data_IF_794079561749
#
_entry.id   IF_794079561749
#
_cell.length_a   1.000
_cell.length_b   1.000
_cell.length_c   1.000
_cell.angle_alpha   90.00
_cell.angle_beta   90.00
_cell.angle_gamma   90.00
#
_symmetry.space_group_name_H-M   'P 1'
#
loop_
_entity.id
_entity.type
_entity.pdbx_description
1 polymer ?
#
# COMPACT_ATOMS: atom_id res chain seq x y z
N UNK A 1 -26.89 -6.07 -6.50
CA UNK A 1 -25.73 -6.66 -7.29
C UNK A 1 -24.44 -7.05 -5.50
N UNK A 2 -23.73 -8.19 -6.15
CA UNK A 2 -22.55 -8.23 -5.05
C UNK A 2 -21.51 -7.68 -5.54
N UNK A 3 -20.03 -7.24 -5.04
CA UNK A 3 -19.30 -6.90 -5.73
C UNK A 3 -18.67 -7.60 -5.90
N UNK A 4 -18.05 -7.97 -7.10
CA UNK A 4 -17.05 -9.06 -7.82
C UNK A 4 -15.84 -8.15 -7.30
N UNK A 5 -14.51 -9.47 -7.61
CA UNK A 5 -13.04 -9.15 -7.68
C UNK A 5 -12.89 -8.53 -8.88
N UNK A 6 -13.51 -9.06 -10.21
CA UNK A 6 -13.46 -8.52 -11.26
C UNK A 6 -13.76 -6.68 -11.72
N UNK A 7 -15.04 -6.72 -10.55
CA UNK A 7 -15.80 -5.67 -10.56
C UNK A 7 -14.78 -4.27 -9.79
N UNK A 8 -14.30 -4.52 -8.69
CA UNK A 8 -13.37 -4.31 -8.00
C UNK A 8 -12.07 -3.47 -8.55
N UNK A 9 -11.65 -4.62 -9.62
CA UNK A 9 -10.36 -4.11 -10.38
C UNK A 9 -10.40 -3.42 -11.47
N UNK A 10 -12.13 -3.30 -12.23
CA UNK A 10 -12.50 -2.74 -13.11
C UNK A 10 -12.86 -0.73 -12.67
N UNK A 11 -12.97 -1.05 -11.23
CA UNK A 11 -13.19 0.18 -10.45
C UNK A 11 -11.58 0.87 -10.50
N UNK A 12 -10.93 0.29 -10.07
CA UNK A 12 -9.14 0.77 -10.10
C UNK A 12 -8.78 0.95 -11.10
N UNK A 13 -9.37 0.44 -11.93
CA UNK A 13 -8.93 0.84 -13.66
C UNK A 13 -9.62 2.07 -14.06
N UNK A 14 -10.35 2.54 -13.64
CA UNK A 14 -11.29 4.30 -13.86
C UNK A 14 -10.78 5.03 -12.84
N UNK A 15 -10.16 4.58 -11.80
CA UNK A 15 -9.63 5.43 -11.29
C UNK A 15 -10.45 5.62 -9.66
N UNK A 16 -11.38 4.67 -9.72
CA UNK A 16 -12.51 4.64 -7.92
C UNK A 16 -12.19 3.69 -7.38
N UNK A 17 -12.48 3.33 -6.48
CA UNK A 17 -11.68 2.52 -5.25
C UNK A 17 -13.47 2.15 -4.36
N UNK A 18 -13.83 0.87 -3.74
CA UNK A 18 -15.04 1.44 -2.72
C UNK A 18 -14.60 1.69 -1.57
N UNK A 19 -15.48 1.53 -0.72
CA UNK A 19 -15.22 2.21 0.63
C UNK A 19 -16.63 1.25 1.12
N UNK A 20 -17.01 1.35 2.70
CA UNK A 20 -17.94 0.73 3.71
C UNK A 20 -17.64 2.15 4.74
N UNK A 21 -18.83 2.22 5.05
CA UNK A 21 -19.02 3.77 6.15
C UNK A 21 -18.72 3.00 7.21
N UNK A 22 -18.70 2.05 7.59
CA UNK A 22 -18.70 1.06 9.06
C UNK A 22 -18.06 -0.34 8.39
N UNK A 23 -17.77 -1.14 9.35
CA UNK A 23 -17.23 -2.62 9.84
C UNK A 23 -18.26 -3.45 9.43
N UNK A 24 -19.35 -3.10 9.76
CA UNK A 24 -20.76 -4.18 9.65
C UNK A 24 -21.54 -3.28 8.77
N UNK A 25 -21.42 -2.54 7.95
CA UNK A 25 -22.21 -1.67 7.06
C UNK A 25 -22.33 -2.95 5.18
N UNK A 26 -23.30 -3.65 5.15
CA UNK A 26 -22.82 -4.46 4.19
C UNK A 26 -23.16 -3.97 2.51
N UNK A 27 -23.07 -2.41 2.91
CA UNK A 27 -23.31 -1.40 1.88
C UNK A 27 -21.95 -1.27 1.46
N UNK A 28 -21.45 -1.46 -0.01
CA UNK A 28 -20.11 -0.29 -0.35
C UNK A 28 -20.61 0.29 -1.26
N UNK A 29 -19.89 1.71 -1.14
CA UNK A 29 -20.19 2.59 -2.68
C UNK A 29 -18.32 2.90 -2.86
N UNK A 30 -18.57 3.64 -4.04
CA UNK A 30 -17.69 4.15 -5.13
C UNK A 30 -17.20 6.01 -4.42
N UNK A 31 -15.53 5.74 -4.81
CA UNK A 31 -15.09 6.85 -4.42
C UNK A 31 -14.14 7.63 -5.17
N UNK A 32 -14.44 8.79 -6.22
CA UNK A 32 -13.49 9.16 -7.19
C UNK A 32 -13.84 10.74 -5.99
N UNK A 33 -12.32 10.70 -5.25
CA UNK A 33 -12.21 12.55 -4.80
C UNK A 33 -11.29 13.41 -5.98
N UNK A 34 -11.84 14.80 -5.62
CA UNK A 34 -11.58 15.92 -6.31
C UNK A 34 -9.92 15.99 -6.24
N UNK A 35 -9.41 15.54 -5.79
CA UNK A 35 -7.78 15.77 -4.76
C UNK A 35 -7.40 14.17 -4.76
N UNK A 36 -6.62 13.49 -5.22
CA UNK A 36 -6.12 12.53 -4.77
C UNK A 36 -4.50 12.00 -4.13
N UNK A 37 -4.63 11.36 -2.97
CA UNK A 37 -3.03 11.19 -1.80
C UNK A 37 -2.65 10.59 -2.94
N UNK A 38 -1.09 10.37 -3.13
CA UNK A 38 -0.09 9.52 -3.91
C UNK A 38 1.36 9.87 -3.40
N UNK A 39 1.68 9.22 -3.24
CA UNK A 39 3.19 8.79 -2.81
C UNK A 39 3.87 9.03 -4.09
N UNK A 40 5.19 9.79 -4.38
CA UNK A 40 6.14 10.07 -5.64
C UNK A 40 6.87 8.91 -5.33
N UNK A 41 7.00 8.63 -5.87
CA UNK A 41 8.16 6.81 -5.99
C UNK A 41 9.90 7.67 -5.62
N UNK A 42 9.93 8.70 -6.21
CA UNK A 42 11.23 9.18 -5.70
C UNK A 42 11.32 10.55 -4.36
N UNK A 43 9.82 10.47 -3.74
CA UNK A 43 9.83 11.75 -2.83
C UNK A 43 9.63 11.05 -1.23
N UNK A 44 9.93 10.21 -1.05
CA UNK A 44 9.62 9.39 0.27
C UNK A 44 10.81 9.94 1.05
N UNK A 45 9.85 10.18 2.33
CA UNK A 45 11.06 10.86 3.41
C UNK A 45 11.41 9.99 4.51
N UNK A 46 12.51 9.60 4.62
CA UNK A 46 13.03 8.88 5.58
C UNK A 46 13.81 9.88 6.48
N UNK A 47 13.31 10.17 7.62
CA UNK A 47 13.40 10.75 9.31
C UNK A 47 14.52 9.70 9.72
N UNK A 48 15.76 10.85 10.52
CA UNK A 48 17.11 10.09 10.99
C UNK A 48 16.68 8.77 11.74
N UNK A 49 15.34 8.93 12.88
CA UNK A 49 15.29 7.76 14.11
C UNK A 49 14.58 6.66 13.17
N UNK A 50 14.15 6.85 12.06
CA UNK A 50 13.52 5.75 11.39
C UNK A 50 14.46 5.32 10.40
N UNK A 51 15.64 6.06 10.02
CA UNK A 51 16.79 5.19 9.31
C UNK A 51 17.88 4.42 10.37
N UNK A 52 18.08 4.99 11.21
CA UNK A 52 18.54 4.26 12.26
C UNK A 52 17.40 2.99 13.40
N UNK A 53 15.96 3.27 13.11
CA UNK A 53 15.59 2.14 13.22
C UNK A 53 15.58 0.91 12.38
N UNK A 54 15.32 1.24 11.06
CA UNK A 54 15.91 0.03 9.89
C UNK A 54 17.25 -0.61 10.01
N UNK A 55 18.02 0.37 10.18
CA UNK A 55 19.44 -0.22 10.50
C UNK A 55 19.62 -1.06 11.68
N UNK A 56 18.80 -1.08 12.50
CA UNK A 56 19.63 -1.22 14.29
C UNK A 56 18.59 -2.44 14.58
N UNK A 57 17.33 -2.57 14.20
CA UNK A 57 16.01 -3.38 14.19
C UNK A 57 16.31 -4.74 13.41
N UNK A 58 16.53 -5.76 13.99
CA UNK A 58 16.64 -7.01 13.28
C UNK A 58 15.19 -7.25 12.91
N UNK A 59 14.25 -6.32 12.44
CA UNK A 59 12.84 -6.78 11.68
C UNK A 59 13.00 -7.45 10.37
N UNK A 60 12.37 -8.78 10.07
CA UNK A 60 12.16 -9.45 8.51
C UNK A 60 11.39 -8.63 8.24
N UNK A 61 11.52 -8.25 6.67
CA UNK A 61 10.49 -7.87 5.87
C UNK A 61 10.37 -8.87 4.93
N UNK A 62 9.17 -9.55 4.64
CA UNK A 62 8.55 -10.17 3.81
C UNK A 62 7.32 -9.28 3.03
N UNK A 63 7.29 -10.35 1.75
CA UNK A 63 5.65 -10.13 1.10
C UNK A 63 5.17 -11.20 0.63
N UNK A 64 3.63 -11.09 1.17
CA UNK A 64 2.65 -12.44 0.80
C UNK A 64 2.59 -13.48 1.58
N UNK A 65 3.77 -13.18 2.76
CA UNK A 65 3.57 -14.59 3.78
C UNK A 65 2.60 -14.62 4.76
N UNK A 66 1.76 -13.40 4.96
CA UNK A 66 0.34 -13.23 6.02
C UNK A 66 -0.26 -12.01 5.42
N UNK A 67 -0.71 -12.49 4.06
CA UNK A 67 -1.90 -11.19 4.11
C UNK A 67 -3.10 -10.88 4.40
N UNK A 68 -3.95 -12.07 5.31
CA UNK A 68 -4.89 -12.23 5.99
C UNK A 68 -4.36 -11.59 7.28
N UNK A 69 -3.40 -11.78 7.50
CA UNK A 69 -2.91 -11.34 9.10
C UNK A 69 -2.44 -9.64 9.30
N UNK A 70 -2.28 -8.97 7.54
CA UNK A 70 -2.54 -7.87 7.35
C UNK A 70 -3.74 -7.13 7.69
N UNK A 71 -4.63 -7.42 6.63
CA UNK A 71 -5.70 -7.45 6.98
C UNK A 71 -6.33 -7.32 7.94
N UNK A 72 -5.96 -8.44 8.92
CA UNK A 72 -6.79 -8.31 10.15
C UNK A 72 -5.75 -7.18 10.57
N UNK A 73 -4.79 -6.99 10.97
CA UNK A 73 -3.87 -5.88 11.70
C UNK A 73 -4.70 -4.96 11.29
N UNK A 74 -5.32 -4.18 9.64
CA UNK A 74 -5.55 -3.20 9.02
C UNK A 74 -7.12 -3.20 9.79
N UNK A 75 -7.80 -4.07 10.41
CA UNK A 75 -8.53 -4.12 10.62
C UNK A 75 -9.20 -3.80 11.92
N UNK A 76 -8.23 -4.02 12.77
CA UNK A 76 -7.78 -4.00 14.14
C UNK A 76 -8.08 -2.89 15.06
N UNK A 77 -8.51 -1.93 14.37
CA UNK A 77 -9.40 -0.41 15.20
C UNK A 77 -10.72 0.11 15.24
N UNK A 78 -11.07 0.69 16.07
CA UNK A 78 -12.13 1.03 16.96
C UNK A 78 -12.96 1.34 15.28
N UNK A 79 -12.94 1.91 14.76
CA UNK A 79 -13.40 2.44 13.66
C UNK A 79 -12.97 2.38 12.20
N UNK A 80 -13.15 1.38 11.81
CA UNK A 80 -12.57 0.56 9.93
C UNK A 80 -14.05 0.68 9.21
N UNK A 81 -13.36 0.82 7.97
CA UNK A 81 -14.09 0.53 6.93
C UNK A 81 -14.00 -1.22 6.30
N UNK A 82 -13.09 -1.83 6.73
CA UNK A 82 -12.53 -3.07 6.09
C UNK A 82 -13.74 -4.49 6.65
N UNK A 83 -15.19 -4.30 6.29
CA UNK A 83 -15.86 -5.47 6.48
C UNK A 83 -15.99 -6.23 5.80
N UNK A 84 -16.42 -7.57 6.13
CA UNK A 84 -16.00 -8.85 5.85
C UNK A 84 -16.61 -9.07 4.68
N UNK A 85 -17.07 -8.32 3.75
CA UNK A 85 -16.89 -8.36 2.45
C UNK A 85 -15.82 -7.36 1.56
N UNK A 86 -15.01 -7.08 1.87
CA UNK A 86 -13.98 -6.33 0.97
C UNK A 86 -12.87 -6.97 1.88
N UNK A 87 -13.08 -7.62 3.21
CA UNK A 87 -11.57 -8.66 3.30
C UNK A 87 -12.03 -9.91 2.48
N UNK A 88 -13.17 -10.36 2.20
CA UNK A 88 -13.50 -11.42 1.01
C UNK A 88 -13.02 -10.74 -0.16
N UNK A 89 -13.15 -9.96 -0.99
CA UNK A 89 -12.92 -9.35 -1.73
C UNK A 89 -11.23 -9.13 -2.33
N UNK A 90 -10.34 -8.87 -1.60
CA UNK A 90 -9.19 -8.74 -1.31
C UNK A 90 -8.71 -9.46 -1.20
N UNK A 91 -9.14 -10.77 -0.41
CA UNK A 91 -8.19 -12.26 -0.63
C UNK A 91 -8.43 -12.85 -1.54
N UNK A 92 -9.64 -12.58 -2.36
CA UNK A 92 -9.83 -12.98 -3.75
C UNK A 92 -9.02 -12.98 -4.85
N UNK A 93 -8.74 -10.92 -4.57
CA UNK A 93 -7.42 -10.64 -5.72
C UNK A 93 -6.13 -11.29 -5.09
N UNK A 94 -5.71 -11.21 -3.75
CA UNK A 94 -4.53 -11.79 -3.26
C UNK A 94 -4.02 -13.47 -4.64
N UNK A 95 -5.55 -14.07 -4.23
CA UNK A 95 -5.17 -15.31 -4.75
C UNK A 95 -5.32 -15.78 -6.23
N UNK A 96 -5.30 -14.29 -6.36
CA UNK A 96 -5.37 -14.31 -8.30
C UNK A 96 -3.86 -13.43 -8.93
N UNK A 97 -2.99 -13.05 -7.83
CA UNK A 97 -1.78 -12.47 -8.01
C UNK A 97 -1.86 -10.88 -8.27
N UNK A 98 -3.41 -10.29 -7.33
CA UNK A 98 -3.68 -8.94 -8.08
C UNK A 98 -3.98 -8.23 -6.20
N UNK A 99 -3.32 -8.60 -5.47
CA UNK A 99 -3.21 -7.94 -4.28
C UNK A 99 -2.37 -8.73 -3.59
N UNK A 100 -1.27 -7.89 -3.16
CA UNK A 100 -0.03 -8.22 -2.29
C UNK A 100 -0.01 -7.54 -0.86
N UNK A 101 0.76 -7.79 -0.15
CA UNK A 101 1.30 -7.66 1.52
C UNK A 101 2.75 -7.56 1.03
N UNK A 102 2.94 -6.19 2.05
CA UNK A 102 4.57 -6.42 2.87
C UNK A 102 4.28 -6.47 3.93
N UNK A 103 5.02 -7.37 5.02
CA UNK A 103 4.80 -7.53 6.15
C UNK A 103 6.09 -7.33 7.34
N UNK A 104 5.59 -6.80 8.20
CA UNK A 104 7.02 -6.55 9.61
C UNK A 104 7.23 -7.36 10.11
N UNK A 105 7.49 -8.25 10.56
CA UNK A 105 8.32 -9.39 11.53
C UNK A 105 9.48 -9.19 12.64
N UNK A 106 9.08 -9.09 13.73
CA UNK A 106 9.90 -8.95 15.24
C UNK A 106 9.94 -10.33 15.64
N UNK A 107 10.81 -11.41 15.11
CA UNK A 107 11.02 -12.87 15.45
C UNK A 107 9.68 -13.49 14.77
N UNK A 108 8.91 -14.06 15.34
CA UNK A 108 7.76 -14.45 14.75
C UNK A 108 6.29 -13.79 15.18
N UNK A 109 6.51 -12.26 15.59
CA UNK A 109 5.20 -11.90 15.65
C UNK A 109 5.00 -10.87 14.30
N UNK A 110 3.99 -10.85 13.77
CA UNK A 110 4.12 -9.89 13.17
C UNK A 110 3.56 -8.22 13.93
N UNK A 111 4.07 -7.78 13.66
CA UNK A 111 4.05 -6.71 13.86
C UNK A 111 3.90 -4.91 13.34
N UNK A 112 3.38 -5.24 12.26
CA UNK A 112 3.07 -4.32 11.32
C UNK A 112 2.81 -4.88 9.94
N UNK A 113 2.73 -3.65 8.54
CA UNK A 113 2.16 -4.29 7.34
C UNK A 113 1.46 -4.01 6.48
N UNK A 114 1.56 -3.53 5.20
CA UNK A 114 0.55 -2.78 4.10
C UNK A 114 0.12 -3.79 3.39
N UNK A 115 -0.88 -3.07 2.63
CA UNK A 115 -1.79 -4.75 1.65
C UNK A 115 -1.79 -2.83 0.54
N UNK A 116 -2.24 -3.71 -0.26
CA UNK A 116 -2.14 -2.60 -1.85
C UNK A 116 -2.67 -4.08 -3.35
N UNK A 117 -4.03 -3.71 -4.20
CA UNK A 117 -3.65 -4.06 -5.50
C UNK A 117 -3.37 -3.31 -6.22
N UNK A 118 -2.59 -4.22 -7.44
CA UNK A 118 -1.88 -4.08 -8.25
C UNK A 118 -2.79 -4.12 -9.96
N UNK A 119 -2.27 -3.02 -10.59
CA UNK A 119 -3.03 -3.41 -11.96
C UNK A 119 -2.05 -2.66 -12.72
N UNK A 120 -1.42 -3.22 -13.80
CA UNK A 120 -0.42 -2.40 -14.70
C UNK A 120 0.94 -2.51 -13.96
N UNK A 121 1.44 -0.94 -13.68
CA UNK A 121 2.53 -0.15 -12.53
C UNK A 121 1.67 0.59 -12.19
N UNK A 122 0.75 0.36 -11.76
CA UNK A 122 -0.21 1.45 -10.75
C UNK A 122 -0.01 0.19 -9.16
N UNK A 123 0.27 0.75 -8.02
CA UNK A 123 -0.24 -0.18 -7.24
C UNK A 123 -0.62 0.61 -6.23
N UNK A 124 -2.38 0.54 -5.57
CA UNK A 124 -3.01 0.76 -5.15
C UNK A 124 -3.23 0.69 -3.53
N UNK A 125 -2.19 1.14 -2.22
CA UNK A 125 -2.08 1.12 -1.60
C UNK A 125 -3.26 1.16 -0.40
N UNK A 126 -4.11 -0.15 -0.13
CA UNK A 126 -5.43 0.17 0.66
C UNK A 126 -5.51 -0.17 2.17
N UNK A 127 -4.36 -0.30 2.97
CA UNK A 127 -4.18 0.12 4.05
C UNK A 127 -3.44 -0.53 5.00
N UNK A 128 -2.55 0.43 6.13
CA UNK A 128 -1.69 -0.35 6.73
C UNK A 128 -1.94 -0.34 8.26
N UNK A 129 -1.03 -1.65 9.29
CA UNK A 129 -1.43 -1.24 10.40
C UNK A 129 0.10 -0.96 11.06
N UNK A 130 -0.07 -1.25 12.37
CA UNK A 130 1.25 -0.78 12.95
C UNK A 130 1.26 -1.26 14.58
N UNK A 131 1.67 -2.09 15.19
CA UNK A 131 1.75 -2.96 16.38
C UNK A 131 3.13 -2.72 17.67
N UNK A 132 4.31 -1.66 16.61
CA UNK A 132 4.91 -1.38 17.30
C UNK A 132 5.33 0.19 16.54
N UNK A 133 6.28 0.91 17.80
CA UNK A 133 6.63 1.99 16.87
C UNK A 133 7.09 1.88 15.63
N UNK A 134 6.51 2.38 14.49
CA UNK A 134 7.70 2.94 13.33
C UNK A 134 7.26 2.00 12.51
N UNK A 135 6.56 0.55 12.84
CA UNK A 135 6.33 -0.80 11.93
C UNK A 135 5.88 -0.36 10.44
N UNK A 136 4.77 0.59 10.65
CA UNK A 136 4.42 1.12 9.04
C UNK A 136 4.99 2.08 8.37
N UNK A 137 5.67 2.40 9.20
CA UNK A 137 6.91 3.28 8.37
C UNK A 137 7.58 2.87 7.39
N UNK A 138 8.75 1.55 8.10
CA UNK A 138 8.99 0.53 8.02
C UNK A 138 8.45 -0.12 6.73
N UNK A 139 6.95 -0.29 7.02
CA UNK A 139 6.26 -1.22 5.76
C UNK A 139 6.49 -0.26 4.45
N UNK A 140 6.42 1.23 4.53
CA UNK A 140 6.08 2.00 3.49
C UNK A 140 7.52 2.12 3.07
N UNK A 141 8.44 2.56 3.71
CA UNK A 141 10.01 2.60 3.10
C UNK A 141 10.67 1.26 1.96
N UNK A 142 9.90 0.00 2.57
CA UNK A 142 10.00 -1.57 1.83
C UNK A 142 9.39 -1.42 0.74
N UNK A 143 8.05 -0.64 0.80
CA UNK A 143 6.95 -0.80 -0.48
C UNK A 143 7.71 -0.25 -1.26
N UNK A 144 8.12 0.99 -1.00
CA UNK A 144 8.13 2.24 -2.05
C UNK A 144 9.72 1.86 -2.86
N UNK A 145 10.92 1.73 -2.00
CA UNK A 145 11.87 1.01 -2.19
C UNK A 145 11.87 -0.55 -3.49
N UNK A 146 10.80 -0.96 -3.08
CA UNK A 146 10.59 -2.15 -4.03
C UNK A 146 9.80 -1.77 -5.50
N UNK A 147 8.24 -0.95 -5.45
CA UNK A 147 8.04 -0.47 -5.95
C UNK A 147 8.49 0.25 -7.40
N UNK A 148 9.95 1.23 -6.79
CA UNK A 148 10.49 1.68 -7.76
C UNK A 148 11.29 0.79 -8.45
N UNK A 149 11.70 -0.37 -7.74
CA UNK A 149 12.72 -1.77 -8.52
C UNK A 149 12.10 -2.22 -9.26
N UNK A 150 10.82 -2.36 -9.09
CA UNK A 150 10.08 -3.89 -9.81
C UNK A 150 9.02 -2.87 -10.88
N UNK A 151 9.21 -1.84 -11.24
CA UNK A 151 8.79 -1.12 -12.55
C UNK A 151 7.56 -0.25 -12.46
N UNK A 152 6.67 -0.31 -11.05
CA UNK A 152 6.08 0.54 -10.93
C UNK A 152 5.85 2.25 -11.09
N UNK A 153 5.14 2.88 -11.47
CA UNK A 153 5.15 4.60 -11.74
C UNK A 153 4.11 4.86 -10.99
N UNK A 154 2.86 4.57 -10.70
CA UNK A 154 1.78 4.81 -9.74
C UNK A 154 2.20 4.24 -8.40
N UNK A 155 1.99 5.06 -7.18
CA UNK A 155 1.26 4.80 -5.39
C UNK A 155 0.36 5.46 -5.37
N UNK A 156 -0.78 5.21 -5.50
CA UNK A 156 -2.13 5.31 -5.18
C UNK A 156 -2.29 5.19 -3.23
N UNK A 157 -2.25 6.15 -2.50
CA UNK A 157 -3.00 6.39 -1.42
C UNK A 157 -4.19 6.61 -1.01
N UNK A 158 -4.93 7.17 -1.98
CA UNK A 158 -6.12 7.55 -1.83
C UNK A 158 -6.65 8.69 -1.77
N UNK A 159 -6.73 8.97 -0.03
CA UNK A 159 -6.73 10.37 0.19
C UNK A 159 -5.04 10.54 0.80
N UNK A 160 -5.23 12.36 1.25
CA UNK A 160 -3.96 12.31 2.36
C UNK A 160 -4.05 12.50 3.80
N UNK A 161 -2.89 11.56 4.44
CA UNK A 161 -3.32 12.07 6.05
C UNK A 161 -2.46 12.28 6.22
N UNK A 162 -1.83 13.22 7.50
CA UNK A 162 -0.88 13.65 8.22
C UNK A 162 0.58 13.07 8.22
N UNK A 163 -0.05 11.68 8.70
CA UNK A 163 0.89 10.43 8.53
C UNK A 163 1.50 10.69 7.50
N UNK A 164 1.00 10.16 6.19
CA UNK A 164 1.60 9.90 4.70
C UNK A 164 2.43 11.18 4.47
N UNK A 165 1.55 12.24 4.49
CA UNK A 165 2.54 13.59 4.52
C UNK A 165 3.84 13.92 5.11
N UNK A 166 4.07 13.55 6.44
CA UNK A 166 4.99 13.17 7.10
C UNK A 166 6.52 12.64 6.44
N UNK A 167 5.66 11.78 5.17
CA UNK A 167 6.59 10.49 4.83
C UNK A 167 6.66 10.98 3.26
N UNK A 168 6.37 12.19 2.87
CA UNK A 168 6.52 12.24 1.47
C UNK A 168 5.58 12.53 0.59
N UNK A 169 4.11 11.63 0.92
CA UNK A 169 2.95 12.01 0.02
C UNK A 169 2.06 12.97 0.29
N UNK A 170 1.66 13.37 -1.62
CA UNK A 170 1.33 14.45 -1.70
C UNK A 170 -0.22 14.59 -2.45
N UNK A 171 -0.76 15.62 -2.22
CA UNK A 171 -2.15 15.63 -3.28
C UNK A 171 -1.82 15.98 -4.48
N UNK A 172 -2.73 15.52 -5.13
CA UNK A 172 -2.32 15.49 -6.92
C UNK A 172 -4.29 15.97 -7.17
N UNK A 173 -4.48 16.48 -8.27
CA UNK A 173 -5.91 17.60 -8.67
C UNK A 173 -6.26 15.54 -9.27
N UNK A 174 -8.04 15.33 -9.67
CA UNK A 174 -7.62 14.29 -10.05
C UNK A 174 -7.77 14.41 -11.56
N UNK A 175 -7.46 14.77 -12.27
CA UNK A 175 -7.18 15.16 -13.72
C UNK A 175 -5.85 14.66 -13.98
N UNK A 176 -5.11 14.95 -13.10
CA UNK A 176 -3.75 14.76 -12.96
C UNK A 176 -3.21 13.20 -13.03
N UNK A 177 -3.56 12.55 -11.57
CA UNK A 177 -4.24 11.52 -10.71
C UNK A 177 -4.57 10.67 -12.06
N UNK A 178 -6.28 10.86 -13.09
CA UNK A 178 -6.17 9.92 -14.05
C UNK A 178 -5.62 9.58 -15.40
N UNK A 179 -4.68 11.29 -15.69
CA UNK A 179 -3.68 10.69 -16.63
C UNK A 179 -2.42 10.15 -15.95
N UNK A 180 -1.78 10.26 -14.80
CA UNK A 180 -0.83 8.69 -14.12
C UNK A 180 -0.89 7.71 -14.15
N UNK A 181 -2.32 7.53 -13.89
CA UNK A 181 -3.73 5.88 -14.01
C UNK A 181 -3.44 5.42 -15.69
N UNK A 182 -3.55 6.02 -15.94
CA UNK A 182 -3.60 5.67 -17.73
C UNK A 182 -2.95 5.10 -17.83
N UNK A 183 -1.21 6.12 -18.12
CA UNK A 183 0.42 5.59 -18.29
C UNK A 183 0.56 3.91 -17.24
N UNK A 184 0.15 4.39 -16.52
CA UNK A 184 0.27 3.09 -14.97
C UNK A 184 -0.42 1.79 -15.94
N UNK A 185 -1.10 1.89 -16.23
CA UNK A 185 -1.90 0.61 -16.80
C UNK A 185 -1.98 0.56 -18.04
N UNK A 186 -0.96 1.07 -19.03
CA UNK A 186 -0.19 0.78 -20.26
C UNK A 186 1.24 0.11 -20.07
N UNK A 187 1.54 0.11 -18.76
CA UNK A 187 3.22 -0.24 -18.73
C UNK A 187 2.79 -2.08 -17.46
N UNK A 188 4.25 -2.36 -17.47
CA UNK A 188 4.43 -3.78 -16.74
C UNK A 188 5.17 -3.18 -15.49
N UNK A 189 4.37 -3.82 -14.08
CA UNK A 189 5.77 -3.77 -13.41
C UNK A 189 4.54 -5.45 -12.35
N UNK A 190 6.29 -5.63 -11.41
CA UNK A 190 6.27 -7.58 -10.99
C UNK A 190 6.44 -6.81 -9.47
N UNK A 191 5.10 -6.81 -8.90
CA UNK A 191 5.24 -7.05 -7.26
C UNK A 191 6.30 -7.81 -6.93
N UNK A 192 5.94 -9.29 -7.23
CA UNK A 192 6.81 -10.23 -6.68
C UNK A 192 8.27 -10.52 -7.57
N UNK A 193 9.06 -9.89 -7.70
CA UNK A 193 10.22 -9.78 -8.32
C UNK A 193 11.05 -10.19 -7.03
N UNK A 194 11.79 -11.10 -7.34
CA UNK A 194 12.56 -10.80 -6.32
C UNK A 194 13.97 -10.59 -5.83
N UNK A 195 13.76 -9.65 -4.73
CA UNK A 195 14.99 -8.63 -4.32
C UNK A 195 15.72 -8.36 -3.24
N UNK A 196 16.59 -8.10 -3.06
CA UNK A 196 17.49 -8.40 -1.99
C UNK A 196 17.20 -6.42 -1.36
N UNK A 197 16.15 -6.35 -0.88
CA UNK A 197 16.45 -5.15 0.30
C UNK A 197 17.04 -5.00 1.57
N UNK A 198 17.91 -4.82 1.12
CA UNK A 198 19.01 -5.03 2.62
C UNK A 198 18.77 -2.98 3.42
N UNK A 199 18.88 -3.32 4.70
CA UNK A 199 18.38 -2.57 5.69
C UNK A 199 19.06 -0.77 4.76
N UNK A 200 20.72 -0.80 4.66
CA UNK A 200 21.55 -0.28 4.02
C UNK A 200 20.76 -0.18 2.61
N UNK A 201 20.38 -0.88 1.99
CA UNK A 201 20.18 0.03 0.34
C UNK A 201 18.73 0.28 0.08
N UNK A 202 17.76 0.21 1.35
CA UNK A 202 16.78 0.67 1.45
C UNK A 202 16.94 1.92 1.35
N UNK A 203 17.88 2.25 2.84
CA UNK A 203 17.88 3.59 3.55
C UNK A 203 18.48 4.58 2.17
N UNK A 204 19.71 3.80 1.80
CA UNK A 204 20.65 4.26 0.57
C UNK A 204 19.81 4.87 -0.61
N UNK A 205 19.10 4.02 -1.47
CA UNK A 205 17.93 4.55 -2.77
C UNK A 205 17.29 5.30 -2.32
N UNK A 206 16.56 5.44 -1.30
CA UNK A 206 15.38 6.34 -0.71
C UNK A 206 16.09 8.17 -0.61
N UNK A 207 16.99 7.73 -0.05
CA UNK A 207 17.93 9.07 0.44
C UNK A 207 19.05 9.90 -0.47
N UNK A 208 18.97 8.57 -1.30
CA UNK A 208 20.02 9.44 -2.62
C UNK A 208 19.41 10.03 -3.45
N UNK A 209 17.59 10.28 -3.71
CA UNK A 209 16.88 10.68 -4.68
C UNK A 209 16.24 12.00 -3.84
N UNK A 210 16.15 12.28 -2.95
CA UNK A 210 15.90 13.21 -1.95
C UNK A 210 16.29 14.84 -1.82
#
# INVERSE_FOLDING_TARGET
MSLSPELLLHGYSIGIFPMAEHRDDPELFWVDPKIRGVFPLDGFHISRSLARRIRTCAFEITIDRDFAGVIDGCADRADTWINPELRRLYQQLHQTGRAHSLEVWDGSSLIGGVYGVVLGAAFFGESMFSRRTDASKIALAYLVDRLRQTGFTLFDTQFLTAHLASLGAIEIPRAVYHSELKQALDLKADFTTDLLQTPQGVIQRITQTS
#
